data_IF_470208938540
#
_entry.id   IF_470208938540
#
_cell.length_a   1.000
_cell.length_b   1.000
_cell.length_c   1.000
_cell.angle_alpha   90.00
_cell.angle_beta   90.00
_cell.angle_gamma   90.00
#
_symmetry.space_group_name_H-M   'P 1'
#
loop_
_entity.id
_entity.type
_entity.pdbx_description
1 polymer ?
#
# COMPACT_ATOMS: atom_id res chain seq x y z
N UNK A 1 5.82 7.62 14.95
CA UNK A 1 4.71 7.19 14.08
C UNK A 1 4.60 6.02 15.06
N UNK A 2 3.37 6.49 15.68
CA UNK A 2 2.89 5.18 16.63
C UNK A 2 2.37 3.73 16.14
N UNK A 3 3.05 2.92 15.72
CA UNK A 3 2.85 1.62 15.22
C UNK A 3 1.86 0.83 15.52
N UNK A 4 1.52 1.16 16.93
CA UNK A 4 0.19 0.77 17.78
C UNK A 4 -1.10 0.48 17.33
N UNK A 5 -1.82 1.66 16.27
CA UNK A 5 -2.98 1.39 15.40
C UNK A 5 -3.67 1.00 14.58
N UNK A 6 -2.47 0.28 14.12
CA UNK A 6 -2.44 -0.21 12.37
C UNK A 6 -3.13 -1.78 12.39
N UNK A 7 -4.02 -2.27 11.33
CA UNK A 7 -4.82 -1.40 10.68
C UNK A 7 -5.74 -0.53 11.12
N UNK A 8 -5.87 0.87 10.75
CA UNK A 8 -7.75 1.17 11.37
C UNK A 8 -8.63 0.63 10.39
N UNK A 9 -9.73 1.10 10.75
CA UNK A 9 -11.04 0.84 10.57
C UNK A 9 -11.26 0.95 8.68
N UNK A 10 -10.41 1.83 8.43
CA UNK A 10 -9.80 2.66 7.02
C UNK A 10 -8.92 2.50 6.63
N UNK A 11 -8.38 1.69 5.75
CA UNK A 11 -7.18 1.85 5.27
C UNK A 11 -7.15 2.41 4.18
N UNK A 12 -5.81 4.04 4.04
CA UNK A 12 -5.96 4.45 3.01
C UNK A 12 -4.72 4.68 2.80
N UNK A 13 -4.53 4.26 1.22
CA UNK A 13 -3.15 3.75 0.55
C UNK A 13 -3.47 5.04 -0.90
N UNK A 14 -2.31 5.71 -0.56
CA UNK A 14 -2.05 6.72 -1.50
C UNK A 14 -0.47 6.42 -2.73
N UNK A 15 -0.48 6.97 -3.71
CA UNK A 15 0.82 7.34 -4.38
C UNK A 15 1.15 8.28 -5.26
N UNK A 16 1.93 9.33 -4.84
CA UNK A 16 2.08 10.71 -5.20
C UNK A 16 2.73 10.52 -6.74
N UNK A 17 2.92 9.21 -7.11
CA UNK A 17 3.98 9.08 -8.33
C UNK A 17 2.97 8.24 -9.27
N UNK A 18 1.97 7.79 -8.94
CA UNK A 18 1.24 6.85 -10.34
C UNK A 18 -0.29 7.35 -9.86
N UNK A 19 -0.60 8.42 -8.96
CA UNK A 19 -1.28 9.49 -8.79
C UNK A 19 -2.53 7.96 -8.32
N UNK A 20 -2.28 6.59 -7.76
CA UNK A 20 -3.42 5.74 -7.06
C UNK A 20 -3.59 6.34 -5.81
N UNK A 21 -4.63 6.65 -5.21
CA UNK A 21 -5.73 6.72 -4.46
C UNK A 21 -6.64 5.69 -3.90
N UNK A 22 -6.55 4.48 -3.01
CA UNK A 22 -6.90 3.54 -3.10
C UNK A 22 -7.60 3.88 -0.97
N UNK A 23 -9.03 3.58 -1.37
CA UNK A 23 -9.47 3.33 0.27
C UNK A 23 -10.07 1.95 0.14
N UNK A 24 -9.71 1.26 1.34
CA UNK A 24 -10.19 -0.19 2.09
C UNK A 24 -10.86 0.02 3.62
N UNK A 25 -11.51 -0.67 3.31
CA UNK A 25 -11.97 -1.33 4.62
C UNK A 25 -11.23 -2.13 5.16
N UNK A 26 -11.02 -2.45 6.18
CA UNK A 26 -9.84 -2.75 7.29
C UNK A 26 -10.09 -4.30 6.73
N UNK A 27 -11.07 -4.89 7.12
CA UNK A 27 -11.77 -6.23 7.03
C UNK A 27 -10.91 -6.78 5.20
N UNK A 28 -11.41 -6.25 4.54
CA UNK A 28 -11.58 -6.53 2.98
C UNK A 28 -9.66 -5.96 2.95
N UNK A 29 -9.24 -5.00 3.37
CA UNK A 29 -7.88 -4.72 2.90
C UNK A 29 -7.00 -5.92 3.31
N UNK A 30 -7.27 -6.63 5.25
CA UNK A 30 -6.88 -7.80 5.65
C UNK A 30 -6.94 -9.44 4.64
N UNK A 31 -7.80 -9.07 3.93
CA UNK A 31 -8.54 -10.13 2.89
C UNK A 31 -7.52 -10.29 2.01
N UNK A 32 -7.03 -8.88 1.24
CA UNK A 32 -6.05 -8.88 0.21
C UNK A 32 -4.90 -9.07 0.72
N UNK A 33 -4.26 -8.29 1.77
CA UNK A 33 -2.49 -8.45 2.33
C UNK A 33 -2.47 -9.59 2.75
N UNK A 34 -3.10 -10.28 3.98
CA UNK A 34 -3.26 -11.42 4.48
C UNK A 34 -3.39 -10.57 6.21
N UNK A 35 -3.97 -11.32 6.69
CA UNK A 35 -4.52 -10.75 8.90
C UNK A 35 -2.98 -10.77 9.23
N UNK A 36 -1.72 -11.17 9.16
CA UNK A 36 -0.56 -11.21 9.60
C UNK A 36 0.67 -10.85 9.02
N UNK A 37 0.38 -9.51 8.03
CA UNK A 37 1.07 -8.67 7.44
C UNK A 37 1.83 -7.68 8.43
N UNK A 38 3.14 -7.16 7.99
CA UNK A 38 3.50 -5.71 8.24
C UNK A 38 3.05 -4.72 6.82
N UNK A 39 3.25 -3.70 7.69
CA UNK A 39 2.69 -2.26 6.90
C UNK A 39 3.71 -2.08 5.70
N UNK A 40 5.33 -2.32 5.61
CA UNK A 40 5.85 -2.44 4.46
C UNK A 40 5.31 -3.75 3.29
N UNK A 41 5.32 -4.69 3.72
CA UNK A 41 5.27 -5.75 2.69
C UNK A 41 3.25 -5.51 2.61
N UNK A 42 2.68 -5.46 3.29
CA UNK A 42 1.25 -5.04 2.45
C UNK A 42 1.05 -4.17 1.68
N UNK A 43 2.02 -2.62 1.18
CA UNK A 43 2.39 -2.06 0.89
C UNK A 43 2.97 -2.50 -0.59
N UNK A 44 3.69 -3.41 -0.44
CA UNK A 44 4.31 -4.11 -1.37
C UNK A 44 2.97 -4.76 -2.20
N UNK A 45 1.95 -5.63 -1.71
CA UNK A 45 1.10 -6.45 -2.32
C UNK A 45 0.27 -5.12 -3.13
N UNK A 46 -0.16 -4.04 -2.07
CA UNK A 46 -1.20 -3.55 -2.83
C UNK A 46 -0.68 -2.95 -3.77
N UNK A 47 0.32 -2.51 -4.35
CA UNK A 47 0.93 -1.86 -5.24
C UNK A 47 1.40 -2.90 -6.34
N UNK A 48 1.27 -4.29 -6.51
CA UNK A 48 1.51 -5.63 -7.40
C UNK A 48 1.05 -4.90 -8.82
N UNK A 49 -0.38 -4.36 -8.57
CA UNK A 49 -0.96 -4.07 -9.42
C UNK A 49 -1.17 -2.24 -10.07
N UNK A 50 0.27 -1.96 -9.67
CA UNK A 50 0.45 -0.52 -9.91
C UNK A 50 1.16 -0.98 -11.79
N UNK A 51 0.80 -0.07 -12.53
CA UNK A 51 1.48 0.02 -14.03
C UNK A 51 2.67 0.28 -14.24
N UNK A 52 2.94 1.02 -13.17
CA UNK A 52 4.10 1.96 -12.90
C UNK A 52 5.25 0.90 -12.09
N UNK A 53 4.93 -0.14 -11.53
CA UNK A 53 5.74 -1.09 -11.07
C UNK A 53 6.28 -2.17 -12.09
N UNK A 54 5.18 -2.55 -12.77
CA UNK A 54 5.97 -3.34 -13.65
C UNK A 54 6.85 -3.06 -14.90
N UNK A 55 6.94 -1.94 -15.19
CA UNK A 55 7.65 -0.97 -16.13
C UNK A 55 8.69 -0.88 -15.87
N UNK A 56 9.27 -0.67 -14.22
CA UNK A 56 10.34 -1.00 -13.64
C UNK A 56 11.29 -2.10 -13.48
N UNK A 57 11.92 -2.61 -14.82
CA UNK A 57 12.50 -3.49 -15.42
C UNK A 57 14.15 -3.28 -14.25
N UNK A 58 13.69 -1.97 -13.61
CA UNK A 58 14.94 -1.66 -12.75
C UNK A 58 14.70 -1.17 -11.07
N UNK A 59 14.77 -2.12 -10.12
CA UNK A 59 14.40 -2.09 -9.18
C UNK A 59 15.38 -0.87 -8.24
N UNK A 60 15.66 0.40 -8.56
CA UNK A 60 16.68 1.39 -7.83
C UNK A 60 15.34 2.95 -8.54
N UNK A 61 14.77 2.48 -9.40
CA UNK A 61 13.86 3.40 -10.56
C UNK A 61 12.74 3.08 -9.98
N UNK A 62 12.19 2.55 -9.34
CA UNK A 62 10.70 2.07 -8.69
C UNK A 62 9.73 3.13 -8.42
N UNK A 63 9.49 3.94 -8.97
CA UNK A 63 8.43 5.23 -8.91
C UNK A 63 7.77 5.10 -8.11
N UNK A 64 6.64 3.92 -8.36
CA UNK A 64 5.77 3.45 -6.90
C UNK A 64 5.71 3.55 -5.84
N UNK A 65 5.71 4.66 -4.69
CA UNK A 65 5.60 5.02 -3.33
C UNK A 65 4.44 4.95 -2.69
N UNK A 66 3.48 4.11 -2.29
CA UNK A 66 2.67 3.74 -2.28
C UNK A 66 2.78 4.17 -0.54
N UNK A 67 1.94 5.07 -0.17
CA UNK A 67 1.97 5.17 2.15
C UNK A 67 0.48 5.20 2.26
N UNK A 68 0.92 4.79 3.37
CA UNK A 68 -0.22 5.37 4.75
C UNK A 68 -0.43 6.11 4.38
N UNK A 69 -2.27 6.75 3.90
CA UNK A 69 -2.46 8.30 3.49
C UNK A 69 -3.39 8.15 4.74
N UNK A 70 -3.25 8.03 5.93
CA UNK A 70 -4.33 8.39 7.28
C UNK A 70 -4.30 9.83 7.98
N UNK A 71 -4.91 10.49 7.75
CA UNK A 71 -5.18 11.76 8.17
C UNK A 71 -5.20 11.87 9.44
#
# INVERSE_FOLDING_TARGET
MNSQNWPFETVEIACDHCGRFGRYHKATFLEVVGEQIELPQALEIVSQDCPHRANDLDPMRKVCRPYYAQD
#
